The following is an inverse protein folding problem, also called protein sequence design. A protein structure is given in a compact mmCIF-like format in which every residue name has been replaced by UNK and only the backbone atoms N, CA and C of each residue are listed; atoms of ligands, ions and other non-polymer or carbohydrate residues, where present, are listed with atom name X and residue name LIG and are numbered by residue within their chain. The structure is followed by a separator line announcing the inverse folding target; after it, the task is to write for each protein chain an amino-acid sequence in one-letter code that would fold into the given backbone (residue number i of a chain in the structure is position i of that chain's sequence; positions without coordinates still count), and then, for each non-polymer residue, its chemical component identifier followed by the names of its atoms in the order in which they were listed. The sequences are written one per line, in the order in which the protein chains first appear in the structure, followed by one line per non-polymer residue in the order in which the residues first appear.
data_IF_285303589514
#
_entry.id   IF_285303589514
#
_cell.length_a   1.000
_cell.length_b   1.000
_cell.length_c   1.000
_cell.angle_alpha   90.00
_cell.angle_beta   90.00
_cell.angle_gamma   90.00
#
_symmetry.space_group_name_H-M   'P 1'
#
loop_
_entity.id
_entity.type
_entity.pdbx_description
1 polymer ?
#
# COMPACT_ATOMS: atom_id res chain seq x y z
N UNK A 1 -18.02 0.93 19.01
CA UNK A 1 -16.73 1.55 18.12
C UNK A 1 -17.20 1.71 16.63
N UNK A 2 -15.71 2.90 16.24
CA UNK A 2 -16.27 3.17 14.93
C UNK A 2 -16.17 2.25 13.92
N UNK A 3 -16.81 2.17 13.15
CA UNK A 3 -16.64 0.62 11.99
C UNK A 3 -15.88 1.26 11.40
N UNK A 4 -14.52 -0.23 11.19
CA UNK A 4 -13.15 0.08 10.41
C UNK A 4 -13.47 0.10 8.76
N UNK A 5 -12.69 1.29 8.44
CA UNK A 5 -13.39 1.74 7.28
C UNK A 5 -12.56 1.54 6.13
N UNK A 6 -12.70 1.68 5.18
CA UNK A 6 -11.66 0.86 3.73
C UNK A 6 -10.73 -0.20 3.97
N UNK A 7 -9.19 -0.14 4.07
CA UNK A 7 -8.59 -1.35 3.75
C UNK A 7 -8.21 -1.99 4.99
N UNK A 8 -8.48 -1.28 5.81
CA UNK A 8 -9.57 -1.80 7.70
C UNK A 8 -10.48 -2.20 7.52
N UNK A 9 -10.79 -3.19 6.58
CA UNK A 9 -11.78 -4.21 6.38
C UNK A 9 -11.36 -5.51 5.74
N UNK A 10 -10.25 -5.19 5.86
CA UNK A 10 -9.61 -6.94 4.78
C UNK A 10 -8.29 -7.39 5.88
N UNK A 11 -8.67 -9.18 5.80
CA UNK A 11 -7.54 -9.15 6.84
C UNK A 11 -5.67 -9.24 6.13
N UNK A 12 -5.69 -8.31 4.97
CA UNK A 12 -4.49 -7.83 4.22
C UNK A 12 -3.78 -6.32 4.70
N UNK A 13 -5.17 -5.57 5.05
CA UNK A 13 -5.37 -4.25 6.07
C UNK A 13 -4.60 -4.65 7.38
N UNK A 14 -5.28 -5.72 8.01
CA UNK A 14 -4.81 -5.74 9.52
C UNK A 14 -3.58 -6.65 10.03
N UNK A 15 -2.86 -7.61 8.41
CA UNK A 15 -1.09 -8.06 8.47
C UNK A 15 -0.65 -6.89 8.40
N UNK A 16 -0.90 -5.62 7.45
CA UNK A 16 -0.69 -4.72 7.35
C UNK A 16 -0.09 -3.56 8.31
N UNK A 17 -0.84 -3.34 9.26
CA UNK A 17 -1.52 -2.88 10.54
C UNK A 17 -0.61 -3.12 11.42
N UNK A 18 -1.10 -4.41 11.80
CA UNK A 18 -0.19 -5.24 12.97
C UNK A 18 1.20 -4.79 12.72
N UNK A 19 1.66 -5.27 11.25
CA UNK A 19 3.27 -5.15 11.49
C UNK A 19 3.49 -3.93 11.54
N UNK A 20 3.13 -2.85 11.01
CA UNK A 20 3.42 -1.37 11.19
C UNK A 20 3.11 -0.67 12.72
N UNK A 21 3.22 -2.05 13.79
CA UNK A 21 2.82 -1.45 14.82
C UNK A 21 1.81 -0.87 15.27
N UNK A 22 0.39 -0.92 14.49
CA UNK A 22 -1.14 0.07 14.28
C UNK A 22 -0.94 0.83 13.43
N UNK A 23 0.33 0.85 12.69
CA UNK A 23 0.02 2.08 11.51
C UNK A 23 0.12 1.88 10.57
N UNK A 24 -1.36 1.40 9.60
CA UNK A 24 -1.76 1.30 8.12
C UNK A 24 -1.37 1.89 7.37
N UNK A 25 -0.85 3.62 7.66
CA UNK A 25 -0.87 4.52 6.59
C UNK A 25 0.97 4.17 6.84
N UNK A 26 2.26 3.77 7.50
CA UNK A 26 3.13 3.15 6.86
C UNK A 26 3.23 2.41 5.67
N UNK A 27 2.35 2.07 5.28
CA UNK A 27 2.03 1.12 3.92
C UNK A 27 3.15 -0.06 3.75
N UNK A 28 3.34 -0.46 2.60
CA UNK A 28 3.59 -1.99 2.60
C UNK A 28 4.07 -1.70 0.82
N UNK A 29 5.11 -2.62 0.26
CA UNK A 29 5.52 -3.15 -1.16
C UNK A 29 5.08 -4.23 -1.19
N UNK A 30 4.65 -4.61 -2.76
CA UNK A 30 4.33 -6.13 -3.20
C UNK A 30 5.41 -6.38 -3.77
N UNK A 31 6.33 -7.07 -4.26
CA UNK A 31 7.34 -7.54 -4.43
C UNK A 31 7.13 -9.16 -4.97
N UNK A 32 7.92 -9.27 -6.38
CA UNK A 32 7.40 -10.27 -7.20
C UNK A 32 9.08 -11.05 -6.75
N UNK A 33 8.98 -12.97 -6.87
CA UNK A 33 10.02 -13.67 -6.78
C UNK A 33 11.20 -13.42 -7.66
N UNK A 34 11.07 -13.30 -9.32
CA UNK A 34 11.59 -13.24 -9.96
C UNK A 34 12.46 -11.69 -9.89
N UNK A 35 11.70 -10.79 -9.50
CA UNK A 35 12.49 -9.69 -8.77
C UNK A 35 13.40 -9.93 -7.77
N UNK A 36 13.59 -11.01 -6.94
CA UNK A 36 14.47 -11.44 -5.92
C UNK A 36 15.17 -12.38 -6.08
N UNK A 37 15.59 -12.67 -7.45
CA UNK A 37 16.19 -13.85 -8.31
C UNK A 37 15.43 -15.17 -7.99
N UNK A 38 14.73 -15.44 -7.47
CA UNK A 38 13.76 -16.72 -7.62
C UNK A 38 13.34 -17.04 -8.96
N UNK A 39 14.17 -18.15 -9.17
CA UNK A 39 13.45 -18.71 -10.76
C UNK A 39 12.57 -19.66 -10.54
N UNK A 40 12.22 -20.51 -9.41
CA UNK A 40 11.42 -20.99 -8.73
C UNK A 40 10.80 -21.85 -7.41
N UNK A 41 10.15 -21.47 -6.88
CA UNK A 41 9.74 -21.81 -5.23
C UNK A 41 8.93 -23.08 -5.11
N UNK A 42 9.78 -23.82 -4.09
CA UNK A 42 8.73 -25.19 -3.95
C UNK A 42 7.89 -24.90 -2.54
N UNK A 43 7.40 -25.22 -2.60
CA UNK A 43 6.34 -25.37 -1.50
C UNK A 43 5.57 -26.66 -0.88
N UNK A 44 6.72 -27.27 0.25
CA UNK A 44 6.66 -28.98 0.49
C UNK A 44 5.56 -29.07 1.59
N UNK A 45 5.35 -28.01 2.02
CA UNK A 45 4.10 -28.27 3.04
C UNK A 45 2.96 -28.26 2.49
N UNK A 46 2.72 -27.78 0.85
CA UNK A 46 1.64 -28.15 0.22
C UNK A 46 1.38 -29.17 -0.14
N UNK A 47 0.63 -30.31 -0.31
CA UNK A 47 0.36 -31.37 -0.99
C UNK A 47 -0.53 -31.37 -2.20
N UNK A 48 -0.06 -31.97 -3.36
CA UNK A 48 -0.42 -31.77 -4.49
C UNK A 48 -0.42 -30.50 -5.29
N UNK A 49 0.44 -29.22 -4.52
CA UNK A 49 1.57 -28.47 -5.32
C UNK A 49 2.49 -28.86 -6.33
N UNK A 50 2.97 -28.70 -7.13
CA UNK A 50 4.27 -28.29 -7.87
C UNK A 50 5.44 -27.14 -7.41
N UNK A 51 6.59 -27.31 -8.22
CA UNK A 51 7.36 -25.96 -7.91
C UNK A 51 6.62 -25.09 -8.22
N UNK A 52 6.42 -23.23 -8.02
CA UNK A 52 6.05 -22.41 -8.76
C UNK A 52 6.81 -21.14 -9.16
N UNK A 53 6.70 -21.28 -10.21
CA UNK A 53 7.75 -19.87 -11.02
C UNK A 53 7.66 -18.99 -10.35
N UNK A 54 8.95 -17.66 -10.20
CA UNK A 54 9.06 -17.33 -9.14
C UNK A 54 8.62 -15.81 -9.33
N UNK A 55 8.61 -15.82 -10.97
CA UNK A 55 7.38 -14.41 -11.66
C UNK A 55 5.85 -14.84 -10.98
N UNK A 56 5.78 -16.26 -10.68
CA UNK A 56 4.19 -16.24 -9.91
C UNK A 56 4.42 -16.60 -8.54
N UNK A 57 4.54 -15.57 -8.01
CA UNK A 57 5.41 -15.38 -6.38
C UNK A 57 5.02 -13.92 -6.45
N UNK A 58 4.12 -13.36 -5.59
CA UNK A 58 3.52 -11.97 -5.23
C UNK A 58 4.00 -12.21 -3.38
N UNK A 59 5.24 -11.12 -2.75
CA UNK A 59 5.83 -10.96 -1.54
C UNK A 59 5.16 -9.79 -1.02
N UNK A 60 4.16 -10.30 -0.08
CA UNK A 60 3.63 -8.53 0.59
C UNK A 60 5.02 -8.18 1.89
N UNK A 61 5.10 -6.96 1.94
CA UNK A 61 5.99 -6.60 3.20
C UNK A 61 5.78 -5.42 3.76
N UNK A 62 5.13 -5.34 4.69
CA UNK A 62 4.78 -3.92 5.62
C UNK A 62 5.77 -2.98 6.10
N UNK A 63 5.94 -1.88 5.72
CA UNK A 63 7.28 -0.61 6.09
C UNK A 63 7.74 -1.55 7.49
N UNK A 64 7.09 -1.93 8.53
CA UNK A 64 7.39 -2.25 9.68
C UNK A 64 8.17 -2.80 9.56
N UNK A 65 8.26 -4.34 9.24
CA UNK A 65 10.22 -5.21 9.11
C UNK A 65 11.06 -4.04 8.71
N UNK A 66 10.86 -2.99 8.37
CA UNK A 66 11.91 -2.13 7.87
C UNK A 66 13.05 -1.59 9.65
N UNK A 67 14.22 -2.18 9.57
CA UNK A 67 14.57 -1.73 10.76
C UNK A 67 15.81 -2.74 10.91
N UNK A 68 16.58 -2.39 11.81
CA UNK A 68 18.25 -2.58 12.44
C UNK A 68 17.78 -4.27 12.98
N UNK A 69 17.08 -4.86 13.09
CA UNK A 69 16.58 -6.21 14.06
C UNK A 69 16.61 -7.42 12.85
N UNK A 70 16.90 -8.74 13.48
CA UNK A 70 16.39 -9.66 13.00
C UNK A 70 14.66 -9.48 12.38
N UNK A 71 14.25 -9.55 10.82
CA UNK A 71 13.06 -10.00 10.61
C UNK A 71 12.64 -11.29 10.51
N UNK A 72 11.53 -10.97 11.67
CA UNK A 72 10.58 -12.44 11.83
C UNK A 72 10.34 -12.85 10.28
N UNK A 73 10.31 -13.44 9.52
CA UNK A 73 9.77 -13.94 8.29
C UNK A 73 8.17 -14.04 8.41
N UNK A 74 7.78 -14.54 9.44
CA UNK A 74 6.10 -14.70 9.89
C UNK A 74 5.73 -13.41 9.64
N UNK A 75 6.08 -11.88 9.75
CA UNK A 75 6.19 -10.68 9.17
C UNK A 75 5.84 -10.30 7.50
N UNK A 76 5.90 -11.51 6.67
CA UNK A 76 6.22 -11.00 5.49
C UNK A 76 4.73 -12.80 5.09
N UNK A 77 3.71 -11.95 4.13
CA UNK A 77 2.80 -12.39 3.74
C UNK A 77 3.16 -12.82 1.86
N UNK A 78 2.72 -14.28 1.81
CA UNK A 78 3.11 -14.61 -0.21
C UNK A 78 2.13 -15.08 -0.70
N UNK A 79 1.54 -15.06 -1.45
CA UNK A 79 0.48 -15.50 -2.54
C UNK A 79 1.14 -15.82 -3.37
N UNK A 80 0.55 -16.92 -3.98
CA UNK A 80 0.50 -18.29 -4.84
C UNK A 80 -0.73 -18.45 -5.79
N UNK A 81 -0.63 -18.47 -6.89
CA UNK A 81 -2.11 -18.57 -7.21
C UNK A 81 -1.95 -20.45 -7.89
N UNK A 82 -3.25 -20.47 -8.10
CA UNK A 82 -3.98 -22.39 -7.69
C UNK A 82 -2.85 -22.86 -8.95
N UNK A 83 -3.26 -21.71 -10.28
CA UNK A 83 -2.26 -22.76 -10.94
C UNK A 83 -1.09 -23.86 -10.92
N UNK A 84 -0.48 -23.46 -9.88
CA UNK A 84 1.15 -24.68 -9.21
C UNK A 84 0.18 -25.79 -8.69
N UNK A 85 -0.87 -26.05 -8.86
CA UNK A 85 -1.98 -27.23 -8.17
C UNK A 85 -1.50 -28.54 -9.61
N UNK A 86 -0.69 -29.28 -9.09
CA UNK A 86 -1.10 -30.82 -10.07
C UNK A 86 -2.15 -31.88 -9.31
N UNK A 87 -3.04 -31.28 -8.76
CA UNK A 87 -3.69 -32.69 -8.51
C UNK A 87 -5.75 -31.88 -8.24
N UNK A 88 -6.77 -32.65 -8.33
CA UNK A 88 -7.48 -32.12 -8.30
C UNK A 88 -8.00 -32.04 -6.48
N UNK A 89 -7.25 -32.61 -5.45
CA UNK A 89 -6.86 -32.17 -4.21
C UNK A 89 -5.75 -31.49 -3.73
N UNK A 90 -5.54 -29.93 -2.48
CA UNK A 90 -4.96 -29.91 -2.05
C UNK A 90 -4.63 -29.86 -0.87
N UNK A 91 -3.81 -30.15 -0.20
CA UNK A 91 -3.53 -30.12 1.48
C UNK A 91 -2.43 -29.72 2.02
N UNK A 92 -2.75 -29.06 3.36
CA UNK A 92 -1.53 -28.61 4.25
C UNK A 92 -0.88 -29.88 5.22
N UNK A 93 0.20 -30.06 5.13
CA UNK A 93 0.93 -31.23 5.67
C UNK A 93 0.68 -30.92 7.25
N UNK A 94 0.43 -29.62 7.89
CA UNK A 94 0.37 -29.19 9.23
C UNK A 94 -0.81 -28.36 9.11
N UNK A 95 -1.82 -28.30 10.12
CA UNK A 95 -3.30 -27.64 10.07
C UNK A 95 -4.17 -27.76 9.45
N UNK A 96 -4.44 -26.45 8.93
CA UNK A 96 -6.02 -26.27 8.05
C UNK A 96 -5.93 -25.55 7.34
N UNK A 97 -6.36 -25.53 5.89
CA UNK A 97 -6.61 -23.69 4.91
C UNK A 97 -8.06 -23.64 5.74
N UNK A 98 -8.10 -21.73 5.76
CA UNK A 98 -9.16 -20.71 5.89
C UNK A 98 -9.62 -20.80 4.94
N UNK A 99 -10.50 -20.81 4.27
CA UNK A 99 -11.05 -20.53 3.15
C UNK A 99 -12.04 -18.94 2.96
N UNK A 100 -11.97 -17.88 2.08
CA UNK A 100 -13.12 -17.40 2.01
C UNK A 100 -12.98 -16.39 0.82
N UNK A 101 -13.33 -15.47 0.22
CA UNK A 101 -13.57 -14.98 -1.21
C UNK A 101 -12.52 -13.72 -1.08
N UNK A 102 -12.06 -13.67 -2.01
CA UNK A 102 -11.16 -12.94 -2.73
C UNK A 102 -11.63 -11.54 -2.30
N UNK A 103 -13.07 -11.25 -2.29
CA UNK A 103 -13.42 -9.76 -2.25
C UNK A 103 -13.20 -9.13 -0.71
N UNK A 104 -12.92 -10.37 0.16
CA UNK A 104 -13.03 -9.99 1.56
C UNK A 104 -11.49 -10.25 2.23
N UNK A 105 -10.76 -10.71 0.98
CA UNK A 105 -9.11 -10.86 1.79
C UNK A 105 -8.43 -9.23 1.37
N UNK A 106 -8.50 -8.82 -0.13
CA UNK A 106 -8.49 -7.52 -0.53
C UNK A 106 -8.68 -6.28 -0.71
N UNK A 107 -8.31 -5.19 -0.06
CA UNK A 107 -8.56 -3.80 -0.09
C UNK A 107 -9.30 -3.83 -1.96
N UNK A 108 -10.26 -2.80 -2.14
CA UNK A 108 -10.99 -2.69 -2.77
C UNK A 108 -9.94 -1.24 -3.69
N UNK A 109 -9.59 -0.71 -4.79
CA UNK A 109 -9.16 -0.51 -5.84
C UNK A 109 -9.67 1.51 -5.19
N UNK A 110 -10.86 1.26 -5.19
CA UNK A 110 -11.61 2.60 -5.26
C UNK A 110 -11.27 3.36 -3.69
N UNK A 111 -10.81 4.83 -3.34
CA UNK A 111 -10.58 5.12 -2.68
C UNK A 111 -11.94 6.09 -1.95
N UNK A 112 -12.89 5.72 -2.94
CA UNK A 112 -13.69 7.16 -2.17
C UNK A 112 -15.65 6.10 -2.99
N UNK A 113 -15.97 4.93 -2.92
CA UNK A 113 -17.20 4.38 -3.27
C UNK A 113 -17.24 2.78 -2.74
N UNK A 114 -18.45 3.27 -2.15
CA UNK A 114 -18.81 1.26 -2.07
C UNK A 114 -19.93 0.81 -2.81
N UNK A 115 -20.16 1.58 -3.68
CA UNK A 115 -21.13 1.15 -4.95
C UNK A 115 -20.60 0.79 -6.50
N UNK A 116 -19.13 0.91 -6.05
CA UNK A 116 -18.25 0.59 -6.89
C UNK A 116 -18.12 -1.25 -7.12
N UNK A 117 -18.10 -1.86 -8.15
CA UNK A 117 -17.61 -3.71 -8.34
C UNK A 117 -16.28 -2.96 -7.65
N UNK A 118 -16.17 -4.80 -6.64
CA UNK A 118 -15.06 -5.07 -6.39
C UNK A 118 -13.80 -5.21 -7.07
N UNK A 119 -13.04 -4.27 -7.35
CA UNK A 119 -11.87 -4.18 -8.28
C UNK A 119 -10.32 -4.28 -7.50
N UNK A 120 -9.92 -5.24 -7.09
CA UNK A 120 -8.62 -5.08 -6.50
C UNK A 120 -7.33 -5.02 -7.44
N UNK A 121 -6.55 -4.06 -7.15
CA UNK A 121 -5.11 -3.65 -8.00
C UNK A 121 -4.76 -4.87 -8.58
N UNK A 122 -3.95 -4.95 -9.70
CA UNK A 122 -3.56 -6.27 -10.67
C UNK A 122 -2.18 -5.82 -9.74
N UNK A 123 -1.57 -5.26 -9.10
CA UNK A 123 -0.18 -5.32 -8.13
C UNK A 123 -0.29 -6.69 -7.18
N UNK A 124 -1.56 -6.82 -6.70
CA UNK A 124 -1.65 -7.92 -5.96
C UNK A 124 -1.47 -9.18 -6.38
N UNK A 125 -1.85 -9.63 -7.47
CA UNK A 125 -1.53 -10.78 -8.35
C UNK A 125 -0.18 -10.88 -8.84
N UNK A 126 -0.20 -12.38 -8.89
CA UNK A 126 1.55 -12.86 -9.44
C UNK A 126 1.14 -12.30 -10.90
N UNK A 127 3.16 -12.26 -11.34
CA UNK A 127 2.95 -12.18 -12.78
C UNK A 127 2.61 -13.06 -13.11
N UNK A 128 1.92 -12.60 -14.35
CA UNK A 128 0.95 -13.69 -15.74
C UNK A 128 -0.10 -14.79 -15.22
N UNK A 129 -0.61 -14.40 -13.56
CA UNK A 129 -2.09 -14.58 -13.42
C UNK A 129 -2.96 -14.02 -13.56
N UNK A 130 -3.91 -15.00 -14.42
CA UNK A 130 -4.98 -14.26 -14.69
C UNK A 130 -5.97 -14.13 -14.30
N UNK A 131 -6.26 -12.79 -13.46
CA UNK A 131 -6.78 -12.40 -12.67
C UNK A 131 -8.77 -12.58 -12.84
N UNK A 132 -8.74 -12.75 -14.24
CA UNK A 132 -9.97 -12.36 -14.99
C UNK A 132 -11.24 -13.20 -14.28
N UNK A 133 -10.89 -14.76 -14.14
CA UNK A 133 -11.72 -15.48 -13.41
C UNK A 133 -11.89 -15.62 -11.62
N UNK A 134 -10.98 -14.55 -11.33
CA UNK A 134 -11.33 -14.29 -9.75
C UNK A 134 -12.61 -13.27 -9.82
N UNK A 135 -12.37 -12.20 -10.47
CA UNK A 135 -13.76 -11.38 -10.10
C UNK A 135 -15.06 -11.71 -10.47
N UNK A 136 -15.11 -12.81 -11.15
CA UNK A 136 -16.44 -13.01 -11.33
C UNK A 136 -17.29 -13.88 -10.89
N UNK A 137 -16.87 -14.04 -9.15
CA UNK A 137 -17.57 -14.13 -8.17
C UNK A 137 -17.27 -15.44 -7.42
N UNK A 138 -16.50 -16.46 -7.85
CA UNK A 138 -16.02 -17.84 -7.30
C UNK A 138 -14.63 -17.61 -7.14
N UNK A 139 -13.77 -16.54 -6.79
CA UNK A 139 -12.65 -16.90 -6.67
C UNK A 139 -12.12 -16.67 -5.23
N UNK A 140 -11.64 -17.64 -4.80
CA UNK A 140 -11.74 -18.20 -3.61
C UNK A 140 -9.67 -17.93 -2.97
N UNK A 141 -9.16 -17.41 -1.29
CA UNK A 141 -8.31 -17.61 -0.94
C UNK A 141 -8.30 -18.45 -0.02
N UNK A 142 -7.20 -19.15 -0.17
CA UNK A 142 -6.63 -20.17 0.96
C UNK A 142 -5.37 -19.51 1.74
N UNK A 143 -5.69 -19.69 3.05
CA UNK A 143 -4.50 -19.41 4.03
C UNK A 143 -4.10 -20.09 4.69
N UNK A 144 -2.73 -20.81 4.39
CA UNK A 144 -1.89 -21.51 4.66
C UNK A 144 -1.32 -21.44 6.08
N UNK A 145 -1.54 -20.84 7.07
CA UNK A 145 -0.75 -20.53 8.40
C UNK A 145 -0.57 -21.70 9.39
N UNK A 146 -0.48 -22.72 8.82
CA UNK A 146 -0.13 -24.38 9.23
C UNK A 146 -1.19 -24.10 10.62
N UNK A 147 0.03 -24.57 11.73
CA UNK A 147 -0.67 -24.75 13.13
C UNK A 147 -1.06 -23.23 14.19
N UNK A 148 -0.92 -22.26 13.38
CA UNK A 148 -1.09 -20.83 13.88
C UNK A 148 -2.76 -20.53 13.51
N UNK A 149 -2.77 -20.03 14.56
CA UNK A 149 -4.76 -19.59 14.21
C UNK A 149 -4.38 -18.14 13.13
N UNK A 150 -5.45 -17.86 12.25
CA UNK A 150 -5.15 -16.65 11.45
C UNK A 150 -4.99 -15.44 12.83
N UNK A 151 -5.61 -15.43 13.41
CA UNK A 151 -5.77 -14.29 14.69
C UNK A 151 -4.54 -14.39 15.12
N UNK A 152 -3.74 -14.88 15.00
CA UNK A 152 -2.23 -14.36 15.50
C UNK A 152 -1.44 -14.31 14.41
N UNK A 153 -2.07 -14.17 12.78
CA UNK A 153 -1.12 -13.90 11.66
C UNK A 153 -1.43 -12.51 11.20
N UNK A 154 -2.83 -12.46 11.33
CA UNK A 154 -3.36 -11.53 10.92
C UNK A 154 -3.90 -10.18 11.39
N UNK A 155 -4.28 -10.37 12.82
CA UNK A 155 -4.66 -9.36 13.94
C UNK A 155 -4.03 -8.92 15.07
N UNK A 156 -3.61 -7.46 15.31
CA UNK A 156 -3.46 -7.29 16.31
C UNK A 156 -4.96 -7.91 17.80
N UNK A 157 -3.92 -8.31 18.90
CA UNK A 157 -4.68 -9.15 19.64
C UNK A 157 -5.53 -8.18 20.71
N UNK A 158 -5.57 -7.12 20.26
CA UNK A 158 -6.34 -6.29 21.43
C UNK A 158 -7.56 -5.50 20.41
N UNK A 159 -7.99 -5.83 19.33
CA UNK A 159 -8.57 -4.51 18.61
C UNK A 159 -9.81 -5.15 19.23
N UNK A 160 -10.59 -6.17 19.62
CA UNK A 160 -11.90 -6.56 19.79
C UNK A 160 -12.95 -6.62 18.78
N UNK A 161 -11.91 -6.62 17.05
CA UNK A 161 -12.99 -6.43 15.77
C UNK A 161 -11.83 -7.55 14.94
N UNK A 162 -12.27 -8.43 15.27
CA UNK A 162 -11.08 -9.61 14.94
C UNK A 162 -11.69 -10.18 13.43
N UNK A 163 -11.64 -10.47 11.96
CA UNK A 163 -12.83 -10.66 11.30
C UNK A 163 -13.24 -11.92 10.95
N UNK A 164 -12.16 -13.24 11.51
CA UNK A 164 -11.40 -13.77 12.63
C UNK A 164 -12.69 -14.06 13.59
N UNK A 165 -12.92 -13.25 15.07
CA UNK A 165 -13.74 -13.64 15.96
C UNK A 165 -15.30 -13.05 15.81
N UNK A 166 -15.34 -12.31 15.15
CA UNK A 166 -16.59 -11.59 14.79
C UNK A 166 -17.36 -12.01 14.24
N UNK A 167 -18.62 -12.55 14.57
CA UNK A 167 -19.76 -13.34 13.12
C UNK A 167 -19.96 -12.71 12.19
N UNK A 168 -19.02 -12.12 11.67
CA UNK A 168 -19.12 -12.32 10.08
C UNK A 168 -17.62 -12.13 9.45
N UNK A 169 -17.10 -13.82 10.45
CA UNK A 169 -15.91 -14.44 9.70
C UNK A 169 -16.14 -14.69 8.11
N UNK A 170 -15.34 -13.94 7.05
CA UNK A 170 -15.54 -14.30 6.17
C UNK A 170 -15.11 -15.89 5.75
N UNK A 171 -13.98 -16.00 6.19
CA UNK A 171 -13.43 -17.60 6.28
C UNK A 171 -13.76 -18.37 6.95
N UNK A 172 -14.34 -19.66 6.22
CA UNK A 172 -14.30 -20.95 7.09
C UNK A 172 -13.25 -21.61 7.28
N UNK A 173 -12.74 -21.90 8.38
CA UNK A 173 -12.30 -23.01 8.92
C UNK A 173 -12.99 -24.18 8.34
N UNK A 174 -12.48 -25.56 7.58
CA UNK A 174 -12.75 -26.60 7.50
C UNK A 174 -12.68 -27.32 6.07
N UNK A 175 -11.67 -27.30 4.78
CA UNK A 175 -11.36 -28.32 3.68
C UNK A 175 -10.02 -28.23 4.04
N UNK A 176 -9.59 -28.98 4.12
CA UNK A 176 -8.39 -29.87 4.02
C UNK A 176 -8.96 -31.86 4.06
N UNK A 177 -8.32 -32.02 2.93
CA UNK A 177 -8.42 -31.57 1.71
C UNK A 177 -9.05 -30.53 1.29
N UNK A 178 -8.59 -29.52 0.07
CA UNK A 178 -9.64 -28.36 -0.81
C UNK A 178 -9.49 -29.22 -1.99
N UNK A 179 -10.63 -29.49 -2.88
CA UNK A 179 -11.16 -29.91 -3.81
C UNK A 179 -10.96 -28.72 -5.04
N UNK A 180 -9.64 -28.34 -5.82
CA UNK A 180 -9.17 -27.64 -6.72
C UNK A 180 -10.24 -27.01 -7.75
N UNK A 181 -11.29 -28.44 -8.16
CA UNK A 181 -12.42 -28.33 -9.23
C UNK A 181 -11.73 -27.32 -10.33
N UNK A 182 -12.67 -26.51 -11.27
CA UNK A 182 -12.28 -25.83 -11.68
C UNK A 182 -12.43 -24.59 -11.56
N UNK A 183 -12.01 -24.29 -10.09
CA UNK A 183 -12.55 -22.88 -9.45
C UNK A 183 -10.69 -21.81 -9.35
N UNK A 184 -10.71 -20.91 -9.79
CA UNK A 184 -9.63 -19.99 -9.54
C UNK A 184 -9.31 -19.53 -8.09
N UNK A 185 -8.69 -19.78 -7.44
CA UNK A 185 -8.17 -19.36 -6.01
C UNK A 185 -6.53 -19.00 -6.15
N UNK A 186 -6.15 -18.17 -4.95
CA UNK A 186 -5.07 -18.06 -4.29
C UNK A 186 -4.85 -18.95 -3.15
N UNK A 187 -3.23 -19.31 -3.26
CA UNK A 187 -3.24 -19.75 -1.68
C UNK A 187 -2.13 -18.54 -0.73
N UNK A 188 -2.20 -18.00 -0.02
CA UNK A 188 -1.97 -16.99 1.22
C UNK A 188 -0.83 -17.43 1.86
N UNK A 189 0.17 -17.29 2.01
CA UNK A 189 1.03 -18.44 3.07
C UNK A 189 2.09 -17.57 4.13
N UNK A 190 1.94 -17.61 5.16
CA UNK A 190 3.06 -17.24 6.09
C UNK A 190 4.28 -17.05 5.69
N UNK A 191 5.02 -16.34 6.02
CA UNK A 191 6.40 -16.24 5.59
C UNK A 191 7.64 -16.88 6.23
N UNK A 192 6.86 -17.14 7.01
CA UNK A 192 8.00 -18.42 8.43
C UNK A 192 8.33 -19.61 7.18
N UNK A 193 7.32 -20.37 6.92
CA UNK A 193 6.94 -21.46 5.68
C UNK A 193 7.41 -21.43 4.18
N UNK A 194 7.25 -19.73 4.03
CA UNK A 194 8.53 -20.15 2.85
C UNK A 194 9.60 -19.50 2.96
N UNK A 195 10.36 -18.48 3.95
CA UNK A 195 12.04 -18.32 4.05
C UNK A 195 12.38 -19.16 4.44
N UNK A 196 12.03 -20.37 5.31
CA UNK A 196 12.78 -21.51 6.41
C UNK A 196 13.16 -22.46 5.20
N UNK A 197 12.00 -22.63 3.96
CA UNK A 197 12.35 -23.68 2.91
C UNK A 197 13.00 -23.21 1.59
N UNK A 198 12.47 -21.59 1.31
CA UNK A 198 12.76 -21.67 -0.30
C UNK A 198 14.17 -21.02 -0.28
N UNK A 199 14.33 -19.83 0.73
CA UNK A 199 15.84 -18.59 0.57
C UNK A 199 16.93 -19.36 1.17
N UNK A 200 16.88 -20.20 2.13
CA UNK A 200 17.94 -20.90 2.90
C UNK A 200 19.06 -19.93 2.98
N UNK A 201 18.75 -18.75 3.29
CA UNK A 201 19.54 -17.56 3.40
C UNK A 201 18.89 -16.77 4.12
N UNK A 202 19.79 -15.81 5.12
CA UNK A 202 18.73 -14.49 5.27
C UNK A 202 18.22 -13.52 4.76
N UNK A 203 17.16 -12.91 4.94
CA UNK A 203 16.42 -12.12 3.95
C UNK A 203 16.85 -10.57 4.17
N UNK A 204 17.13 -9.74 3.05
CA UNK A 204 17.45 -8.69 3.58
C UNK A 204 16.46 -7.56 2.74
N UNK A 205 15.49 -6.86 3.67
CA UNK A 205 14.62 -6.12 3.72
C UNK A 205 15.04 -4.94 2.64
N UNK A 206 16.08 -4.54 2.75
CA UNK A 206 16.50 -3.66 1.54
C UNK A 206 16.03 -3.54 0.61
N UNK A 207 16.48 -5.01 -0.13
CA UNK A 207 16.31 -5.67 -1.35
C UNK A 207 15.19 -5.98 -1.62
N UNK A 208 13.99 -6.41 -0.95
CA UNK A 208 12.96 -6.43 -1.08
C UNK A 208 12.04 -5.28 -1.43
N UNK A 209 12.35 -4.14 -0.74
CA UNK A 209 11.80 -3.04 -0.56
C UNK A 209 12.44 -2.33 -2.38
N UNK A 210 13.08 -2.55 -2.56
CA UNK A 210 13.79 -1.70 -3.14
C UNK A 210 13.37 -2.61 -4.68
N UNK A 211 12.92 -3.94 -4.78
CA UNK A 211 12.37 -4.58 -5.94
C UNK A 211 10.77 -4.21 -6.05
N UNK A 212 10.40 -4.10 -4.51
CA UNK A 212 8.56 -4.17 -4.02
C UNK A 212 8.07 -2.80 -5.13
N UNK A 213 7.08 -2.71 -5.27
CA UNK A 213 6.01 -1.95 -5.83
C UNK A 213 4.88 -1.44 -4.65
N UNK A 214 4.42 -0.28 -4.87
CA UNK A 214 4.03 0.08 -3.38
C UNK A 214 2.88 -0.77 -3.19
N UNK A 215 2.44 -1.31 -2.37
CA UNK A 215 0.99 -1.95 -1.77
C UNK A 215 -0.16 -1.51 -2.44
N UNK A 216 -0.99 -1.78 -2.69
CA UNK A 216 -2.70 -1.20 -3.20
C UNK A 216 -3.41 -0.94 -1.85
N UNK A 217 -2.93 -0.58 -0.96
CA UNK A 217 -4.00 -0.43 0.69
C UNK A 217 -4.99 0.54 0.23
N UNK A 218 -6.05 0.76 -0.28
CA UNK A 218 -7.13 1.46 -0.84
C UNK A 218 -7.07 2.78 -0.56
N UNK A 219 -5.75 3.56 -0.02
CA UNK A 219 -5.68 4.82 0.10
C UNK A 219 -5.38 4.84 1.33
N UNK A 220 -4.35 3.94 2.45
CA UNK A 220 -4.28 4.09 3.78
C UNK A 220 -2.95 5.08 3.44
N UNK A 221 -2.34 4.91 2.78
CA UNK A 221 -0.74 5.98 2.73
C UNK A 221 -0.79 7.25 1.93
N UNK A 222 -2.29 7.83 1.86
CA UNK A 222 -2.55 8.89 1.49
C UNK A 222 -2.45 9.84 2.51
N UNK A 223 -1.94 10.78 2.72
CA UNK A 223 -2.10 11.91 3.74
C UNK A 223 -2.79 13.50 3.11
N UNK A 224 -3.59 14.34 3.61
CA UNK A 224 -3.75 15.97 3.31
C UNK A 224 -2.94 17.00 3.88
N UNK A 225 -2.58 18.10 3.77
CA UNK A 225 -2.01 19.04 4.78
C UNK A 225 -2.64 20.75 3.97
N UNK A 226 -3.00 21.23 5.07
CA UNK A 226 -3.89 22.53 4.22
C UNK A 226 -2.67 23.93 4.90
N UNK A 227 -1.52 24.37 4.48
CA UNK A 227 -1.34 25.70 5.14
C UNK A 227 -2.52 26.95 4.72
N UNK A 228 -2.99 27.85 5.55
CA UNK A 228 -2.86 29.08 5.24
C UNK A 228 -2.48 30.27 5.84
N UNK A 229 -1.83 31.26 5.25
CA UNK A 229 -1.09 32.20 5.58
C UNK A 229 -2.02 33.55 5.14
N UNK A 230 -1.87 34.73 6.69
CA UNK A 230 -2.66 35.61 5.97
C UNK A 230 -2.30 36.98 4.71
N UNK A 231 -2.83 37.34 3.83
CA UNK A 231 -2.85 37.83 2.67
C UNK A 231 -2.60 39.58 2.76
N UNK A 232 -1.63 39.41 3.61
CA UNK A 232 -0.87 40.74 4.30
C UNK A 232 -0.21 41.54 3.12
N UNK A 233 -0.47 42.97 2.59
CA UNK A 233 0.59 43.80 1.85
C UNK A 233 0.73 45.36 2.50
N UNK A 234 2.42 45.72 1.96
CA UNK A 234 2.54 46.57 2.53
C UNK A 234 2.84 47.58 1.41
N UNK A 235 2.36 48.74 1.40
CA UNK A 235 2.57 49.88 0.61
C UNK A 235 2.18 49.27 -1.15
N UNK A 236 1.59 48.33 -1.44
CA UNK A 236 1.13 47.34 -2.28
C UNK A 236 1.57 46.38 -2.90
N UNK A 237 2.89 46.06 -2.01
CA UNK A 237 3.84 44.25 -1.97
C UNK A 237 2.75 43.72 -1.26
N UNK A 238 3.25 42.55 -1.58
CA UNK A 238 2.82 41.13 -0.69
C UNK A 238 4.11 41.38 0.23
N UNK A 239 3.34 41.20 1.73
CA UNK A 239 3.82 40.83 3.02
C UNK A 239 4.01 39.28 3.24
N UNK A 240 3.52 38.74 2.61
CA UNK A 240 3.97 37.45 2.90
C UNK A 240 4.84 36.88 2.26
N UNK A 241 5.67 36.05 3.31
CA UNK A 241 6.87 35.46 2.98
C UNK A 241 6.63 34.29 1.43
N UNK A 242 5.24 33.49 1.61
CA UNK A 242 5.36 32.53 0.15
C UNK A 242 4.81 32.61 -0.91
N UNK A 243 4.16 34.18 -0.85
CA UNK A 243 2.92 34.44 -1.98
C UNK A 243 4.55 34.62 -3.21
N UNK A 244 4.49 34.29 -4.50
CA UNK A 244 5.71 34.52 -5.41
C UNK A 244 6.55 33.37 -5.51
N UNK A 245 6.66 32.51 -4.29
CA UNK A 245 7.71 31.27 -4.36
C UNK A 245 6.97 30.39 -5.61
N UNK A 246 8.31 29.97 -6.48
CA UNK A 246 8.07 28.61 -7.02
C UNK A 246 7.90 27.86 -6.38
N UNK A 247 7.02 26.64 -6.67
CA UNK A 247 5.93 25.45 -6.22
C UNK A 247 7.13 24.36 -5.19
N UNK A 248 8.10 24.31 -6.13
CA UNK A 248 9.47 23.96 -6.11
C UNK A 248 10.00 23.75 -5.23
N UNK A 249 10.38 25.41 -5.21
CA UNK A 249 10.84 26.01 -3.77
C UNK A 249 10.41 26.41 -2.41
N UNK A 250 9.02 26.40 -2.62
CA UNK A 250 7.60 26.46 -1.80
C UNK A 250 7.87 24.75 -0.85
N UNK A 251 8.39 24.10 -1.25
CA UNK A 251 8.11 22.34 -1.28
C UNK A 251 9.37 22.15 0.10
N UNK A 252 10.20 22.78 -0.03
CA UNK A 252 11.31 22.74 0.77
C UNK A 252 11.42 23.74 2.09
N UNK A 253 10.39 25.24 2.13
CA UNK A 253 10.48 26.11 3.14
C UNK A 253 9.97 25.11 4.14
N UNK A 254 10.30 25.69 5.29
CA UNK A 254 10.20 24.99 7.03
C UNK A 254 8.36 25.05 6.93
N UNK A 255 7.55 26.24 6.77
CA UNK A 255 6.05 26.02 6.66
C UNK A 255 5.90 25.14 6.47
N UNK A 256 5.93 24.70 4.71
CA UNK A 256 5.74 23.43 3.59
C UNK A 256 6.37 22.40 4.35
N UNK A 257 6.95 22.30 4.43
CA UNK A 257 7.54 20.67 5.55
C UNK A 257 7.01 20.74 6.81
N UNK A 258 6.72 21.34 7.84
CA UNK A 258 6.05 21.20 8.58
C UNK A 258 4.05 20.72 8.05
N UNK A 259 3.56 21.26 7.60
CA UNK A 259 2.81 21.03 6.61
C UNK A 259 2.83 19.49 6.11
N UNK A 260 3.50 19.24 5.68
CA UNK A 260 3.99 17.71 5.01
C UNK A 260 4.12 16.88 6.00
N UNK A 261 5.23 17.43 6.95
CA UNK A 261 4.88 16.16 8.00
C UNK A 261 3.52 15.82 8.52
N UNK A 262 2.64 16.58 8.78
CA UNK A 262 1.63 16.40 9.61
C UNK A 262 0.54 15.94 8.89
N UNK A 263 0.79 15.96 7.15
CA UNK A 263 0.21 15.39 6.20
C UNK A 263 0.86 13.65 6.14
N UNK A 264 1.83 13.20 6.90
CA UNK A 264 2.53 11.99 6.89
C UNK A 264 3.20 11.68 5.71
N UNK A 265 3.90 12.94 5.47
CA UNK A 265 4.94 12.43 4.36
C UNK A 265 6.29 11.67 4.77
N UNK A 266 6.69 11.46 5.85
CA UNK A 266 7.51 10.04 6.48
C UNK A 266 7.04 10.11 7.87
N UNK A 267 7.48 9.08 8.36
CA UNK A 267 7.60 9.09 9.72
C UNK A 267 8.74 9.76 10.64
N UNK A 268 9.93 10.12 10.27
CA UNK A 268 10.51 11.12 11.29
C UNK A 268 10.11 12.36 11.62
N UNK A 269 10.93 12.67 12.60
CA UNK A 269 10.72 14.11 12.97
C UNK A 269 10.26 15.36 12.20
N UNK A 270 11.26 15.56 10.85
CA UNK A 270 11.32 16.26 10.26
C UNK A 270 11.91 15.66 8.40
N UNK A 271 11.26 16.75 7.91
CA UNK A 271 11.09 16.12 5.79
C UNK A 271 12.22 16.85 5.78
N UNK A 272 13.18 15.85 5.46
CA UNK A 272 14.49 16.23 4.41
C UNK A 272 14.56 15.63 3.63
N UNK A 273 14.46 16.72 2.23
CA UNK A 273 14.87 15.67 1.05
C UNK A 273 16.39 15.29 0.58
N UNK A 274 16.28 13.56 0.59
CA UNK A 274 17.51 13.00 -0.16
C UNK A 274 17.56 13.55 -1.58
N UNK A 275 16.25 13.18 -2.30
CA UNK A 275 16.51 13.63 -3.52
C UNK A 275 14.91 14.38 -4.18
N UNK A 276 15.17 15.21 -4.85
CA UNK A 276 13.91 15.87 -5.17
C UNK A 276 13.26 17.18 -4.45
N UNK A 277 12.33 17.74 -4.21
CA UNK A 277 11.15 17.34 -5.15
C UNK A 277 11.57 17.41 -6.60
N UNK A 278 11.23 16.65 -7.37
CA UNK A 278 11.27 17.04 -8.72
C UNK A 278 9.82 16.98 -9.29
N UNK A 279 9.71 18.41 -10.39
CA UNK A 279 8.19 17.71 -10.82
C UNK A 279 7.81 16.97 -12.04
N UNK A 280 6.48 16.33 -12.04
CA UNK A 280 6.15 15.33 -12.82
C UNK A 280 5.22 15.62 -14.36
N UNK A 281 5.97 15.91 -14.97
CA UNK A 281 5.26 16.46 -16.18
C UNK A 281 4.12 15.54 -16.91
N UNK A 282 4.43 14.06 -16.84
CA UNK A 282 4.11 12.85 -18.09
C UNK A 282 2.69 12.24 -17.47
N UNK A 283 2.14 12.73 -15.93
CA UNK A 283 1.18 12.39 -15.26
C UNK A 283 -0.39 13.05 -16.04
N UNK A 284 -1.35 12.12 -17.46
CA UNK A 284 -1.84 13.33 -18.06
C UNK A 284 -2.54 14.63 -17.94
N UNK A 285 -2.06 15.16 -18.79
CA UNK A 285 -2.48 16.71 -18.79
C UNK A 285 -2.81 17.55 -17.65
N UNK A 286 -2.97 18.92 -18.14
CA UNK A 286 -3.18 19.98 -17.07
C UNK A 286 -4.06 19.28 -15.92
N UNK A 287 -4.41 19.75 -14.76
CA UNK A 287 -5.53 19.47 -14.16
C UNK A 287 -5.96 20.88 -13.10
N UNK A 288 -7.11 21.45 -13.57
CA UNK A 288 -7.85 22.52 -13.11
C UNK A 288 -8.59 22.00 -12.35
N UNK A 289 -8.29 22.33 -11.05
CA UNK A 289 -9.28 22.65 -9.79
C UNK A 289 -10.24 23.17 -9.42
N UNK A 290 -10.75 23.04 -7.83
CA UNK A 290 -11.76 24.48 -7.69
C UNK A 290 -11.25 24.95 -5.99
N UNK A 291 -10.28 25.49 -5.44
CA UNK A 291 -9.79 25.49 -4.31
C UNK A 291 -10.30 26.87 -3.84
N UNK A 292 -11.72 26.97 -3.08
CA UNK A 292 -12.17 27.95 -2.16
C UNK A 292 -12.96 28.82 -3.20
N UNK A 293 -13.23 28.39 -4.30
CA UNK A 293 -14.09 28.65 -5.77
C UNK A 293 -13.09 29.63 -6.25
N UNK A 294 -11.78 29.72 -6.31
CA UNK A 294 -11.21 29.82 -7.57
C UNK A 294 -10.25 28.54 -8.13
N UNK A 295 -10.40 29.18 -9.26
CA UNK A 295 -10.09 27.92 -10.65
C UNK A 295 -7.76 28.09 -10.19
N UNK A 296 -7.51 26.90 -9.98
CA UNK A 296 -5.97 26.90 -9.80
C UNK A 296 -5.32 25.26 -10.61
N UNK A 297 -4.27 25.53 -10.67
CA UNK A 297 -3.32 24.31 -11.35
C UNK A 297 -3.16 23.39 -10.37
N UNK A 298 -3.06 22.39 -10.60
CA UNK A 298 -2.46 20.99 -9.15
C UNK A 298 -1.38 20.28 -10.55
N UNK A 299 -0.39 21.32 -9.04
CA UNK A 299 1.45 20.94 -9.62
C UNK A 299 1.43 19.56 -9.21
N UNK A 300 2.31 18.36 -9.31
CA UNK A 300 2.69 16.76 -8.79
C UNK A 300 4.26 17.11 -8.90
N UNK A 301 4.79 16.74 -7.85
CA UNK A 301 6.06 16.25 -7.43
C UNK A 301 6.19 15.24 -7.25
N UNK A 302 7.52 14.79 -7.08
CA UNK A 302 8.13 13.37 -6.93
C UNK A 302 9.63 13.31 -6.39
N UNK A 303 9.89 12.62 -5.03
CA UNK A 303 10.94 12.54 -4.63
C UNK A 303 11.37 11.59 -3.63
N UNK A 304 12.23 11.48 -2.77
CA UNK A 304 12.84 10.49 -1.81
C UNK A 304 13.26 11.59 -0.30
N UNK A 305 12.02 11.52 0.52
CA UNK A 305 12.49 11.78 1.79
C UNK A 305 13.27 11.08 2.79
N UNK A 306 14.15 11.28 3.73
CA UNK A 306 14.32 10.44 4.91
C UNK A 306 13.41 10.27 5.50
N UNK A 307 13.17 9.13 6.74
CA UNK A 307 12.19 8.18 7.24
C UNK A 307 13.50 7.59 8.34
N UNK A 308 12.78 7.57 9.54
CA UNK A 308 13.61 6.48 11.01
C UNK A 308 13.55 5.66 10.43
N UNK A 309 13.22 4.87 10.16
CA UNK A 309 13.27 3.26 9.87
C UNK A 309 13.94 3.10 8.04
N UNK A 310 14.44 4.04 7.59
CA UNK A 310 14.89 4.14 6.25
C UNK A 310 13.95 5.37 5.51
N UNK A 311 14.38 5.19 3.67
CA UNK A 311 14.04 6.26 2.83
C UNK A 311 12.31 5.76 2.70
N UNK A 312 11.82 7.06 2.24
CA UNK A 312 10.24 6.83 1.57
C UNK A 312 10.07 7.63 0.52
N UNK A 313 9.63 6.83 -0.90
CA UNK A 313 9.49 7.51 -2.29
C UNK A 313 8.25 8.06 -1.93
N UNK A 314 7.91 9.34 -2.03
CA UNK A 314 6.84 10.33 -2.02
C UNK A 314 6.31 11.20 -2.88
N UNK A 315 5.16 11.28 -3.58
CA UNK A 315 4.91 12.13 -4.53
C UNK A 315 3.47 13.16 -3.60
N UNK A 316 3.73 14.53 -3.97
CA UNK A 316 2.78 15.58 -3.11
C UNK A 316 2.49 16.22 -5.00
N UNK A 317 1.20 16.53 -4.50
CA UNK A 317 0.10 17.05 -5.62
C UNK A 317 -0.57 18.40 -4.62
N UNK A 318 -0.05 19.37 -5.47
CA UNK A 318 -0.21 20.91 -5.02
C UNK A 318 -1.29 21.76 -5.25
N UNK A 319 -2.10 22.57 -5.17
CA UNK A 319 -3.03 23.53 -5.64
C UNK A 319 -2.63 24.37 -4.91
N UNK A 320 -2.93 26.10 -4.69
CA UNK A 320 -2.04 27.07 -4.41
C UNK A 320 -3.41 27.70 -5.25
N UNK A 321 -3.99 28.76 -3.89
CA UNK A 321 -4.76 29.83 -4.44
C UNK A 321 -4.61 31.31 -3.22
N UNK A 322 -4.70 32.25 -3.97
CA UNK A 322 -4.53 33.61 -3.51
C UNK A 322 -5.91 34.85 -3.08
N UNK A 323 -6.70 34.22 -2.12
CA UNK A 323 -8.21 35.07 -1.64
C UNK A 323 -7.92 35.73 -1.17
N UNK A 324 -8.52 35.96 0.57
CA UNK A 324 -8.11 36.27 1.22
C UNK A 324 -6.93 36.26 1.72
N UNK A 325 -6.46 34.67 1.97
CA UNK A 325 -5.01 34.22 2.42
C UNK A 325 -4.62 33.58 1.25
N UNK A 326 -2.99 33.71 1.12
CA UNK A 326 -2.53 32.50 0.41
C UNK A 326 -2.51 30.98 0.78
N UNK A 327 -3.18 30.34 0.39
CA UNK A 327 -3.81 28.96 0.56
C UNK A 327 -2.99 27.94 -0.17
N UNK A 328 -2.25 27.16 0.80
CA UNK A 328 -1.49 26.05 -0.25
C UNK A 328 -1.94 24.95 0.72
N UNK A 329 -3.30 23.69 -0.47
CA UNK A 329 -3.32 22.25 -0.20
C UNK A 329 -2.29 21.22 -0.70
N UNK A 330 -1.81 20.78 -0.39
CA UNK A 330 -1.24 19.19 -0.60
C UNK A 330 -1.81 17.84 -0.15
N UNK A 331 -1.36 17.24 -1.61
CA UNK A 331 -2.01 15.58 -1.17
C UNK A 331 -0.61 14.92 -1.21
N UNK A 332 -0.34 14.16 -0.28
CA UNK A 332 0.91 13.45 -0.22
C UNK A 332 0.64 11.87 -0.60
N UNK A 333 0.79 10.96 -1.16
CA UNK A 333 1.44 9.80 -1.49
C UNK A 333 2.49 9.48 -0.87
N UNK A 334 2.75 8.48 -0.08
CA UNK A 334 4.53 7.65 0.22
C UNK A 334 4.65 6.12 0.04
N UNK A 335 5.40 5.79 -0.23
CA UNK A 335 5.79 4.27 -0.05
C UNK A 335 7.15 4.08 0.11
N UNK A 336 7.15 2.83 1.40
CA UNK A 336 8.83 2.49 2.16
C UNK A 336 9.37 2.11 0.71
N UNK A 337 11.32 2.53 1.06
CA UNK A 337 11.94 2.23 0.13
C UNK A 337 12.73 0.82 0.84
N UNK A 338 13.47 0.49 0.43
CA UNK A 338 15.00 -0.35 1.24
C UNK A 338 16.29 1.23 0.57
N UNK A 339 16.32 1.43 -0.21
CA UNK A 339 17.67 2.18 -0.57
C UNK A 339 16.99 3.64 -1.34
N UNK A 340 17.97 4.95 -1.02
CA UNK A 340 17.24 6.40 -1.78
C UNK A 340 17.82 5.84 -3.12
N UNK A 341 18.55 5.09 -3.91
CA UNK A 341 18.65 4.95 -5.16
C UNK A 341 17.37 4.73 -6.16
N UNK A 342 16.47 3.88 -5.27
CA UNK A 342 15.67 2.91 -6.07
C UNK A 342 14.28 3.45 -6.44
N UNK A 343 14.02 4.79 -5.75
CA UNK A 343 12.81 5.68 -5.89
C UNK A 343 12.31 5.96 -7.28
N UNK A 344 13.80 5.91 -8.36
CA UNK A 344 13.37 5.96 -9.57
C UNK A 344 12.20 5.09 -10.79
N UNK A 345 12.43 3.81 -10.18
CA UNK A 345 11.62 2.70 -10.60
C UNK A 345 10.54 2.60 -9.94
N UNK A 346 9.79 3.60 -8.92
CA UNK A 346 8.62 2.84 -8.59
C UNK A 346 7.25 4.21 -8.82
N UNK A 347 7.85 5.04 -9.90
CA UNK A 347 7.05 6.06 -10.36
C UNK A 347 5.93 6.19 -11.10
N UNK A 348 5.19 5.00 -11.40
CA UNK A 348 4.56 5.05 -12.81
C UNK A 348 3.41 4.55 -12.75
N UNK A 349 2.66 4.07 -11.85
CA UNK A 349 1.18 3.36 -11.40
C UNK A 349 -0.08 4.07 -10.84
N UNK A 350 0.45 4.74 -8.88
CA UNK A 350 -0.43 5.23 -8.50
C UNK A 350 -0.55 6.61 -8.31
N UNK A 351 0.47 7.30 -9.23
CA UNK A 351 0.64 8.96 -9.00
C UNK A 351 -0.69 9.45 -9.82
N UNK A 352 -1.24 8.46 -11.01
CA UNK A 352 -2.37 9.35 -11.35
C UNK A 352 -3.76 8.93 -10.61
N UNK A 353 -3.66 8.03 -10.26
CA UNK A 353 -4.99 7.63 -9.00
C UNK A 353 -4.62 8.69 -7.74
N UNK A 354 -3.81 9.11 -7.27
CA UNK A 354 -3.29 9.46 -6.10
C UNK A 354 -3.56 11.54 -6.45
N UNK A 355 -3.34 11.64 -7.57
CA UNK A 355 -3.46 12.86 -8.40
C UNK A 355 -4.97 13.26 -8.58
N UNK A 356 -5.74 12.37 -8.46
CA UNK A 356 -7.35 12.73 -9.46
C UNK A 356 -7.85 12.10 -7.96
N UNK A 357 -7.74 11.38 -6.96
CA UNK A 357 -8.44 11.69 -5.51
C UNK A 357 -7.83 13.15 -5.03
N UNK A 358 -6.27 13.67 -4.84
CA UNK A 358 -6.36 15.18 -4.68
C UNK A 358 -6.96 15.78 -4.95
N UNK A 359 -7.53 15.90 -6.50
CA UNK A 359 -8.62 17.09 -7.33
C UNK A 359 -10.14 16.81 -6.36
N UNK A 360 -10.32 15.18 -6.60
CA UNK A 360 -11.60 15.37 -5.89
C UNK A 360 -12.12 15.90 -4.29
N UNK A 361 -10.61 15.36 -3.24
CA UNK A 361 -10.84 15.42 -1.63
C UNK A 361 -10.86 17.19 -2.04
N UNK A 362 -9.56 18.20 -2.65
CA UNK A 362 -9.83 19.57 -2.75
C UNK A 362 -11.35 19.98 -3.36
N UNK A 363 -12.20 19.74 -4.63
CA UNK A 363 -12.98 20.42 -5.01
C UNK A 363 -14.27 20.19 -3.74
N UNK A 364 -13.72 19.27 -3.06
CA UNK A 364 -15.34 18.78 -1.47
C UNK A 364 -14.75 20.14 -0.83
N UNK A 365 -13.91 20.25 -0.58
CA UNK A 365 -13.14 22.08 0.35
C UNK A 365 -14.13 23.06 0.51
N UNK A 366 -14.62 22.78 -1.03
CA UNK A 366 -15.69 23.98 -1.24
C UNK A 366 -16.83 24.03 -0.39
N UNK A 367 -16.55 24.27 1.04
CA UNK A 367 -17.32 24.80 2.10
C UNK A 367 -18.56 25.37 1.76
N UNK A 368 -19.79 25.14 1.18
CA UNK A 368 -20.87 26.24 1.09
C UNK A 368 -21.60 27.39 2.47
#
# INVERSE_FOLDING_TARGET
MPDRHGPLRTPIGWFTERVNGGAISEGAVVAYGDDLGLEEVELPFLEGFGPVPGEQVSILAPAGIRGDGEVDPGDLLVLVPGSGSRSDEISVNEGSFYEGPVSSFFPYRTWLHQDTPFEPSERWWPKRYDSSSMYEGEGKVLLAVGDQEPAEVFSAADTGNNPFDTGNNPFNTGNNPFDTGNNPFLVGISGNRFVAITLGQPFVPAELFDAGQPAPLGGATFGMGVLSTPNASVAGESANPLVGVETKALLQREETRRMLRRAGVTDADEVEWISGPTAVSDIQGEIEITLLEEKTQLESFQGVVSGENGPWWVAVHVARVTVDDYVVAAGVQRAPLGTAKTAAKKGDTTLGPAREYMAQAVDRLVVK
#
